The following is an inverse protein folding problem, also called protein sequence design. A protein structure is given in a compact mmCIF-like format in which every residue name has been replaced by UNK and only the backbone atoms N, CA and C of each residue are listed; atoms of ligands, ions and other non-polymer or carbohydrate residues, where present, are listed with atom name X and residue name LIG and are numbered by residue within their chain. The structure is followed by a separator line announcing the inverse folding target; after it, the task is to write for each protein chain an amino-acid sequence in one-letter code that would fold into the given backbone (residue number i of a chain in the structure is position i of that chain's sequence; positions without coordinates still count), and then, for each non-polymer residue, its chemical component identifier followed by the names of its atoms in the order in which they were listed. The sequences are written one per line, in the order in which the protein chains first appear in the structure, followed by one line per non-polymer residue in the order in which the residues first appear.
data_IF_770842150983
#
_entry.id   IF_770842150983
#
_cell.length_a   1.000
_cell.length_b   1.000
_cell.length_c   1.000
_cell.angle_alpha   90.00
_cell.angle_beta   90.00
_cell.angle_gamma   90.00
#
_symmetry.space_group_name_H-M   'P 1'
#
loop_
_entity.id
_entity.type
_entity.pdbx_description
1 polymer ?
#
# COMPACT_ATOMS: atom_id res chain seq x y z
N UNK A 1 4.46 -0.39 17.49
CA UNK A 1 4.48 -0.66 16.57
C UNK A 1 3.03 -1.08 15.78
N UNK A 2 3.25 -0.33 14.46
CA UNK A 2 1.75 -0.08 13.32
C UNK A 2 1.68 -1.60 13.08
N UNK A 3 0.59 -1.67 13.03
CA UNK A 3 -0.23 -2.97 12.08
C UNK A 3 -0.14 -2.40 10.88
N UNK A 4 0.40 -3.31 9.59
CA UNK A 4 0.80 -2.71 8.35
C UNK A 4 -1.24 -2.25 7.31
N UNK A 5 -1.84 -2.55 8.20
CA UNK A 5 -3.29 -1.86 7.40
C UNK A 5 -3.90 -0.49 8.36
N UNK A 6 -2.51 -0.26 9.32
CA UNK A 6 -3.19 0.73 10.71
C UNK A 6 -2.66 2.41 9.15
N UNK A 7 -3.90 2.79 9.04
CA UNK A 7 -3.40 4.51 8.76
C UNK A 7 -2.27 5.47 9.02
N UNK A 8 -1.33 5.44 7.90
CA UNK A 8 0.14 6.34 8.46
C UNK A 8 1.46 5.23 8.31
N UNK A 9 1.14 3.51 8.15
CA UNK A 9 1.63 2.98 8.04
C UNK A 9 2.93 3.53 7.23
N UNK A 10 4.37 2.99 7.31
CA UNK A 10 5.26 3.12 6.04
C UNK A 10 6.09 2.19 6.25
N UNK A 11 6.55 1.71 5.10
CA UNK A 11 6.91 0.28 5.00
C UNK A 11 8.65 0.62 4.70
N UNK A 12 8.86 -0.54 4.51
CA UNK A 12 10.48 -0.43 4.14
C UNK A 12 10.96 0.17 2.82
N UNK A 13 9.92 0.29 2.13
CA UNK A 13 10.23 0.86 0.97
C UNK A 13 9.53 2.53 0.89
N UNK A 14 9.34 3.15 1.75
CA UNK A 14 8.82 4.67 1.63
C UNK A 14 6.88 4.48 1.22
N UNK A 15 6.36 3.72 1.13
CA UNK A 15 5.43 3.11 0.61
C UNK A 15 4.50 3.75 2.08
N UNK A 16 3.62 4.40 2.11
CA UNK A 16 2.94 4.63 3.07
C UNK A 16 1.18 4.29 3.14
N UNK A 17 0.74 3.85 3.89
CA UNK A 17 -0.56 2.60 3.66
C UNK A 17 -1.34 4.19 4.22
N UNK A 18 -2.18 5.12 3.54
CA UNK A 18 -3.16 6.51 3.30
C UNK A 18 -4.56 5.92 4.56
N UNK A 19 -5.12 4.51 3.91
CA UNK A 19 -6.12 3.73 4.75
C UNK A 19 -6.82 2.74 3.52
N UNK A 20 -7.86 2.19 4.06
CA UNK A 20 -8.89 1.29 3.42
C UNK A 20 -9.15 2.25 2.04
N UNK A 21 -9.63 1.83 1.08
CA UNK A 21 -10.52 2.36 0.03
C UNK A 21 -11.95 2.07 0.01
N UNK A 22 -12.14 1.19 0.76
CA UNK A 22 -13.83 0.79 0.90
C UNK A 22 -13.98 -0.44 0.08
N UNK A 23 -13.07 -0.69 -1.01
CA UNK A 23 -12.97 -1.93 -2.15
C UNK A 23 -12.33 -2.87 -1.86
N UNK A 24 -13.42 -3.89 -1.86
CA UNK A 24 -12.30 -5.55 -2.23
C UNK A 24 -11.32 -5.70 -3.25
N UNK A 25 -10.47 -6.27 -2.55
CA UNK A 25 -9.07 -6.69 -3.22
C UNK A 25 -9.49 -7.66 -4.03
N UNK A 26 -8.37 -8.01 -4.80
CA UNK A 26 -8.43 -9.26 -5.89
C UNK A 26 -8.42 -10.66 -5.05
N UNK A 27 -7.80 -10.32 -3.66
CA UNK A 27 -7.80 -11.67 -3.28
C UNK A 27 -8.93 -11.97 -2.42
N UNK A 28 -9.41 -13.34 -2.35
CA UNK A 28 -10.98 -13.54 -1.27
C UNK A 28 -10.66 -12.84 0.33
N UNK A 29 -12.04 -12.18 0.55
CA UNK A 29 -11.43 -11.37 1.53
C UNK A 29 -10.70 -10.25 2.23
N UNK A 30 -9.70 -10.18 1.42
CA UNK A 30 -9.11 -8.75 1.46
C UNK A 30 -9.52 -7.71 0.89
N UNK A 31 -9.13 -6.42 1.15
CA UNK A 31 -9.62 -4.78 0.93
C UNK A 31 -8.62 -3.79 0.68
N UNK A 32 -8.48 -3.59 -0.84
CA UNK A 32 -8.03 -2.88 -1.03
C UNK A 32 -6.98 -1.62 0.09
N UNK A 33 -6.37 -1.44 0.34
CA UNK A 33 -5.90 -0.40 0.87
C UNK A 33 -5.14 1.00 -0.44
N UNK A 34 -5.05 2.00 0.05
CA UNK A 34 -4.74 3.48 -0.91
C UNK A 34 -3.10 3.48 -0.35
N UNK A 35 -2.17 3.10 -0.94
CA UNK A 35 -0.82 3.63 -0.82
C UNK A 35 -0.09 4.70 -1.49
N UNK A 36 0.56 5.25 -1.11
CA UNK A 36 0.92 6.79 -1.25
C UNK A 36 3.22 6.27 -1.31
N UNK A 37 3.49 6.50 -2.64
CA UNK A 37 5.19 6.43 -2.78
C UNK A 37 5.54 7.82 -1.73
N UNK A 38 6.54 7.49 -1.13
CA UNK A 38 7.08 8.84 -0.44
C UNK A 38 7.85 9.89 -1.13
N UNK A 39 8.74 9.03 -2.05
CA UNK A 39 9.20 9.30 -2.89
C UNK A 39 9.41 10.34 -4.26
N UNK A 40 8.18 9.51 -4.57
CA UNK A 40 7.89 10.47 -5.92
C UNK A 40 5.83 10.86 -5.59
N UNK A 41 5.42 10.63 -5.01
CA UNK A 41 3.95 10.94 -4.58
C UNK A 41 2.95 10.27 -5.57
N UNK A 42 3.28 9.04 -6.15
CA UNK A 42 2.23 7.87 -7.23
C UNK A 42 1.68 7.63 -5.81
N UNK A 43 0.64 7.42 -6.07
CA UNK A 43 -0.68 6.91 -5.62
C UNK A 43 -0.89 5.21 -6.08
N UNK A 44 -1.29 4.38 -5.24
CA UNK A 44 -2.06 3.25 -6.29
C UNK A 44 -2.86 2.53 -4.72
N UNK A 45 -3.07 0.93 -5.69
CA UNK A 45 -3.80 0.90 -4.30
C UNK A 45 -3.34 -0.99 -3.86
N UNK A 46 -3.11 -1.19 -2.87
CA UNK A 46 -2.57 -2.92 -2.51
C UNK A 46 -3.19 -3.72 -1.36
N UNK A 47 -3.40 -4.66 -2.09
CA UNK A 47 -4.23 -5.48 -0.52
C UNK A 47 -3.30 -5.54 0.35
N UNK A 48 -4.71 -6.14 1.68
CA UNK A 48 -3.55 -5.81 2.80
C UNK A 48 -2.55 -6.70 3.00
N UNK A 49 -2.46 -7.87 2.03
CA UNK A 49 -1.55 -8.54 3.22
C UNK A 49 -0.18 -8.62 2.80
N UNK A 50 -0.30 -7.09 1.53
CA UNK A 50 1.09 -6.79 0.48
C UNK A 50 1.66 -5.44 1.08
N UNK A 51 1.12 -5.09 1.92
CA UNK A 51 1.30 -3.54 2.15
C UNK A 51 2.75 -3.41 2.38
N UNK A 52 3.07 -4.48 3.72
CA UNK A 52 4.18 -4.06 4.11
C UNK A 52 6.08 -4.46 3.20
N UNK A 53 5.37 -4.86 1.97
CA UNK A 53 6.48 -5.28 1.02
C UNK A 53 6.27 -4.84 -0.22
N UNK A 54 5.54 -3.80 -0.54
CA UNK A 54 5.22 -2.62 -1.74
C UNK A 54 6.11 -2.20 -1.89
N UNK A 55 6.34 -2.17 -3.25
CA UNK A 55 7.04 -1.09 -3.96
C UNK A 55 6.66 0.13 -5.15
N UNK A 56 6.91 1.03 -5.06
CA UNK A 56 6.68 2.25 -6.13
C UNK A 56 6.25 1.89 -7.32
N UNK A 57 4.97 1.66 -8.10
CA UNK A 57 5.24 0.93 -9.61
C UNK A 57 6.05 1.77 -10.46
N UNK A 58 6.11 2.96 -10.19
CA UNK A 58 6.70 3.99 -10.88
C UNK A 58 8.15 4.28 -10.38
N UNK A 59 8.05 4.34 -9.31
CA UNK A 59 9.94 4.81 -9.52
C UNK A 59 11.17 3.88 -8.58
N UNK A 60 10.54 2.80 -8.29
CA UNK A 60 10.91 1.38 -7.93
C UNK A 60 10.35 0.28 -8.47
N UNK A 61 9.67 0.02 -9.56
CA UNK A 61 9.57 -0.93 -10.53
C UNK A 61 8.45 -2.54 -9.93
N UNK A 62 7.41 -1.91 -8.77
CA UNK A 62 6.91 -2.40 -8.43
C UNK A 62 6.05 -2.88 -8.74
N UNK A 63 4.91 -3.84 -8.70
CA UNK A 63 3.88 -4.02 -9.20
C UNK A 63 2.53 -3.27 -9.02
N UNK A 64 2.07 -2.64 -10.37
CA UNK A 64 0.98 -1.91 -10.27
C UNK A 64 -0.27 -2.28 -9.48
#
# INVERSE_FOLDING_TARGET
MKNTTENGYINKNNQKNIGATGELGTDHMQKFYLMQCLNCGYEYRANGSDIWRRKCPKCQGGKP
#
